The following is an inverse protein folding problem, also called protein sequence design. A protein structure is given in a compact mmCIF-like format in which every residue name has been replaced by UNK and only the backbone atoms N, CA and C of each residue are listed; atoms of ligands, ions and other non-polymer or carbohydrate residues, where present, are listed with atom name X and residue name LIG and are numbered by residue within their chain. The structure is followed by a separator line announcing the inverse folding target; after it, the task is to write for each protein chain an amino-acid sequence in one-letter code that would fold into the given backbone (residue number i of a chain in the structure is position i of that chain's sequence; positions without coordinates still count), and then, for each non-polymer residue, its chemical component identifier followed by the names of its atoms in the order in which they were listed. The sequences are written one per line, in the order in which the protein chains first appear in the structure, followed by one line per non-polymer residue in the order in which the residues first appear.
data_IF_648334892273
#
_entry.id   IF_648334892273
#
_cell.length_a   1.000
_cell.length_b   1.000
_cell.length_c   1.000
_cell.angle_alpha   90.00
_cell.angle_beta   90.00
_cell.angle_gamma   90.00
#
_symmetry.space_group_name_H-M   'P 1'
#
loop_
_entity.id
_entity.type
_entity.pdbx_description
1 polymer ?
#
# COMPACT_ATOMS: atom_id res chain seq x y z
N UNK A 1 0.63 -43.65 26.31
CA UNK A 1 1.82 -42.75 25.60
C UNK A 1 2.12 -41.61 27.18
N UNK A 2 3.60 -41.67 26.89
CA UNK A 2 3.99 -39.99 28.32
C UNK A 2 3.78 -39.11 27.56
N UNK A 3 3.24 -38.26 28.45
CA UNK A 3 3.06 -37.08 27.96
C UNK A 3 4.12 -36.03 26.86
N UNK A 4 5.43 -36.66 27.41
CA UNK A 4 6.22 -35.98 26.05
C UNK A 4 6.01 -36.51 24.59
N UNK A 5 5.76 -37.94 24.79
CA UNK A 5 5.92 -38.05 23.19
C UNK A 5 4.68 -37.35 21.97
N UNK A 6 3.43 -36.89 23.09
CA UNK A 6 2.31 -36.37 22.23
C UNK A 6 2.41 -35.29 21.87
N UNK A 7 3.58 -34.28 22.97
CA UNK A 7 3.96 -32.89 22.98
C UNK A 7 5.44 -32.68 21.41
N UNK A 8 5.79 -33.85 21.50
CA UNK A 8 6.77 -34.44 20.28
C UNK A 8 6.64 -34.11 18.71
N UNK A 9 4.86 -34.97 19.00
CA UNK A 9 4.40 -34.85 17.73
C UNK A 9 3.21 -33.91 17.26
N UNK A 10 2.98 -33.01 18.22
CA UNK A 10 1.81 -31.87 18.32
C UNK A 10 2.96 -30.29 17.70
N UNK A 11 4.11 -30.51 17.67
CA UNK A 11 4.68 -29.18 17.59
C UNK A 11 5.16 -29.34 16.29
N UNK A 12 5.63 -30.49 15.44
CA UNK A 12 6.06 -30.28 13.96
C UNK A 12 4.59 -29.93 13.21
N UNK A 13 3.31 -30.12 13.82
CA UNK A 13 1.71 -29.99 13.33
C UNK A 13 1.58 -28.54 13.64
N UNK A 14 2.05 -27.96 14.03
CA UNK A 14 1.49 -26.45 14.67
C UNK A 14 2.33 -25.71 13.98
N UNK A 15 3.69 -26.14 13.92
CA UNK A 15 4.76 -25.40 13.27
C UNK A 15 4.18 -25.31 11.90
N UNK A 16 4.40 -26.64 10.96
CA UNK A 16 3.87 -27.06 9.46
C UNK A 16 2.58 -25.66 9.31
N UNK A 17 1.83 -25.67 10.32
CA UNK A 17 0.54 -25.11 10.19
C UNK A 17 0.24 -23.51 10.10
N UNK A 18 1.66 -22.52 10.84
CA UNK A 18 2.18 -21.71 11.18
C UNK A 18 3.02 -20.74 10.37
N UNK A 19 3.94 -21.71 9.46
CA UNK A 19 4.32 -21.89 8.45
C UNK A 19 4.02 -21.82 7.29
N UNK A 20 2.88 -22.28 7.03
CA UNK A 20 1.90 -22.17 5.80
C UNK A 20 0.52 -21.20 5.53
N UNK A 21 0.62 -20.82 6.91
CA UNK A 21 -0.44 -19.66 7.04
C UNK A 21 0.48 -18.19 7.16
N UNK A 22 1.80 -18.15 7.54
CA UNK A 22 2.44 -17.00 7.44
C UNK A 22 3.09 -16.88 5.87
N UNK A 23 3.23 -17.93 5.37
CA UNK A 23 3.91 -17.66 4.03
C UNK A 23 2.94 -17.25 2.70
N UNK A 24 1.57 -17.77 3.17
CA UNK A 24 0.46 -17.57 2.12
C UNK A 24 -0.12 -16.36 2.13
N UNK A 25 -0.27 -15.49 1.19
CA UNK A 25 -0.51 -14.40 1.19
C UNK A 25 -2.14 -14.23 1.62
N UNK A 26 -3.23 -15.45 1.52
CA UNK A 26 -4.09 -14.65 2.12
C UNK A 26 -4.26 -15.50 3.48
N UNK A 27 -3.95 -16.46 3.86
CA UNK A 27 -3.54 -16.42 5.04
C UNK A 27 -3.03 -15.85 5.94
N UNK A 28 -1.97 -15.67 5.31
CA UNK A 28 -1.34 -14.33 6.09
C UNK A 28 -1.95 -13.26 6.81
N UNK A 29 -2.80 -12.74 5.52
CA UNK A 29 -4.42 -11.73 6.44
C UNK A 29 -5.09 -12.49 7.71
N UNK A 30 -5.40 -13.42 7.78
CA UNK A 30 -5.96 -13.88 8.84
C UNK A 30 -5.29 -14.58 9.88
N UNK A 31 -4.12 -14.86 9.70
CA UNK A 31 -2.94 -14.81 10.52
C UNK A 31 -2.40 -13.46 11.65
N UNK A 32 -2.37 -12.92 10.88
CA UNK A 32 -1.75 -11.24 11.20
C UNK A 32 -2.88 -10.84 12.12
N UNK A 33 -4.48 -11.00 11.82
CA UNK A 33 -5.39 -10.45 12.92
C UNK A 33 -5.62 -11.79 13.83
N UNK A 34 -4.75 -12.53 14.06
CA UNK A 34 -5.34 -13.69 15.03
C UNK A 34 -4.52 -14.18 16.22
N UNK A 35 -4.82 -13.27 17.16
CA UNK A 35 -4.15 -13.25 18.72
C UNK A 35 -4.75 -14.42 19.32
N UNK A 36 -2.73 -14.58 20.51
CA UNK A 36 -3.16 -15.41 21.33
C UNK A 36 -3.89 -17.19 21.04
N UNK A 37 -4.86 -17.40 21.81
CA UNK A 37 -5.29 -18.64 21.77
C UNK A 37 -5.35 -18.84 20.16
N UNK A 38 -6.42 -18.07 19.44
CA UNK A 38 -7.12 -17.68 18.00
C UNK A 38 -5.98 -17.92 16.95
N UNK A 39 -4.24 -17.64 17.13
CA UNK A 39 -3.49 -18.37 16.41
C UNK A 39 -3.09 -19.42 16.16
N UNK A 40 -3.27 -20.06 17.63
CA UNK A 40 -2.86 -21.51 18.34
C UNK A 40 -3.70 -22.09 17.15
N UNK A 41 -4.84 -22.00 17.55
CA UNK A 41 -5.61 -22.93 16.94
C UNK A 41 -6.01 -22.96 15.75
N UNK A 42 -5.73 -21.59 15.14
CA UNK A 42 -5.60 -21.56 13.26
C UNK A 42 -4.23 -21.92 12.51
N UNK A 43 -3.46 -22.22 13.74
CA UNK A 43 -1.71 -23.10 13.14
C UNK A 43 -1.82 -24.70 13.84
N UNK A 44 -2.43 -24.86 14.39
CA UNK A 44 -3.39 -25.91 14.59
C UNK A 44 -4.15 -26.96 13.56
N UNK A 45 -5.06 -25.92 12.93
CA UNK A 45 -5.87 -26.30 12.07
C UNK A 45 -5.62 -26.68 11.14
N UNK A 46 -5.06 -25.63 10.15
CA UNK A 46 -3.92 -25.64 9.05
C UNK A 46 -2.90 -26.58 9.27
N UNK A 47 -2.32 -27.09 10.45
CA UNK A 47 -1.40 -28.04 10.73
C UNK A 47 -1.64 -29.58 10.17
N UNK A 48 -2.88 -29.54 10.60
CA UNK A 48 -3.98 -30.82 10.53
C UNK A 48 -4.13 -31.35 8.71
N UNK A 49 -4.57 -29.89 8.32
CA UNK A 49 -5.11 -29.62 7.10
C UNK A 49 -3.41 -29.93 6.40
N UNK A 50 -2.47 -29.57 6.40
CA UNK A 50 -1.16 -29.70 5.67
C UNK A 50 -0.89 -31.08 5.65
N UNK A 51 -1.11 -32.35 7.41
CA UNK A 51 -0.97 -33.43 6.93
C UNK A 51 -1.94 -34.52 6.34
N UNK A 52 -2.70 -33.90 6.17
CA UNK A 52 -3.65 -34.48 6.06
C UNK A 52 -3.45 -34.46 4.19
N UNK A 53 -3.26 -33.35 3.48
CA UNK A 53 -2.94 -33.04 2.21
C UNK A 53 -1.68 -33.57 1.83
N UNK A 54 -0.63 -33.53 2.75
CA UNK A 54 0.97 -34.58 2.42
C UNK A 54 0.32 -35.90 2.43
N UNK A 55 -0.32 -36.67 3.59
CA UNK A 55 -0.46 -38.32 3.42
C UNK A 55 -1.58 -38.37 2.15
N UNK A 56 -2.31 -37.92 1.50
CA UNK A 56 -2.82 -37.91 -0.12
C UNK A 56 -2.17 -38.13 -0.87
N UNK A 57 -1.65 -36.59 -0.80
CA UNK A 57 -0.29 -36.92 -1.48
C UNK A 57 0.44 -37.77 -1.65
N UNK A 58 1.11 -38.29 -0.96
CA UNK A 58 2.03 -39.72 -0.75
C UNK A 58 1.51 -41.00 -1.50
N UNK A 59 0.09 -41.02 -0.82
CA UNK A 59 -0.50 -42.25 -1.42
C UNK A 59 -1.13 -42.02 -3.03
N UNK A 60 -1.25 -40.53 -3.70
CA UNK A 60 -1.44 -40.06 -5.17
C UNK A 60 -0.12 -40.90 -5.62
N UNK A 61 1.40 -40.35 -5.18
CA UNK A 61 2.56 -41.05 -5.52
C UNK A 61 2.72 -42.23 -5.70
N UNK A 62 2.83 -42.72 -4.59
CA UNK A 62 2.34 -43.82 -4.48
C UNK A 62 2.05 -44.87 -5.58
N UNK A 63 0.61 -44.41 -5.65
CA UNK A 63 -0.19 -45.06 -6.37
C UNK A 63 0.02 -44.65 -8.71
N UNK A 64 0.48 -43.57 -8.23
CA UNK A 64 1.13 -43.36 -9.42
C UNK A 64 2.39 -44.07 -9.69
N UNK A 65 3.81 -44.31 -9.27
CA UNK A 65 4.46 -44.58 -9.31
C UNK A 65 4.07 -46.38 -9.95
N UNK A 66 3.20 -47.57 -8.68
CA UNK A 66 2.91 -48.45 -9.41
C UNK A 66 2.31 -48.47 -10.65
N UNK A 67 1.17 -47.53 -10.69
CA UNK A 67 0.76 -47.11 -12.45
C UNK A 67 1.83 -47.17 -13.20
N UNK A 68 2.27 -46.92 -13.49
CA UNK A 68 3.69 -46.34 -14.30
C UNK A 68 4.72 -47.65 -14.26
N UNK A 69 4.86 -48.57 -12.96
CA UNK A 69 5.54 -49.28 -13.20
C UNK A 69 4.72 -50.51 -14.11
N UNK A 70 3.48 -50.64 -13.81
CA UNK A 70 3.00 -51.61 -14.53
C UNK A 70 2.69 -51.31 -15.62
N UNK A 71 2.98 -50.30 -16.27
CA UNK A 71 2.59 -49.65 -17.76
C UNK A 71 3.96 -50.19 -18.44
N UNK A 72 5.06 -49.84 -17.63
CA UNK A 72 6.86 -49.71 -18.44
C UNK A 72 7.76 -50.34 -17.20
N UNK A 73 7.77 -51.51 -17.22
CA UNK A 73 8.63 -52.75 -16.36
C UNK A 73 9.89 -51.98 -16.10
N UNK A 74 10.35 -51.63 -17.61
CA UNK A 74 11.91 -51.46 -17.65
C UNK A 74 12.77 -49.98 -17.22
N UNK A 75 11.46 -48.82 -16.42
CA UNK A 75 11.61 -48.13 -15.72
C UNK A 75 11.83 -48.14 -14.72
N UNK A 76 11.58 -49.22 -13.95
CA UNK A 76 12.08 -49.64 -12.71
C UNK A 76 13.25 -49.85 -12.01
N UNK A 77 13.75 -50.81 -13.23
CA UNK A 77 15.75 -51.09 -12.69
C UNK A 77 16.65 -50.22 -12.53
N UNK A 78 16.35 -48.77 -12.89
CA UNK A 78 16.81 -47.36 -12.58
C UNK A 78 16.17 -46.89 -11.07
N UNK A 79 14.83 -46.72 -10.70
CA UNK A 79 14.30 -46.16 -9.95
C UNK A 79 14.19 -46.74 -8.81
N UNK A 80 14.56 -47.89 -8.23
CA UNK A 80 15.60 -48.54 -6.83
C UNK A 80 15.60 -47.91 -5.77
N UNK A 81 15.37 -46.76 -5.14
CA UNK A 81 15.58 -45.92 -3.86
C UNK A 81 14.47 -46.82 -3.37
N UNK A 82 15.31 -47.82 -2.80
CA UNK A 82 14.77 -48.50 -1.11
C UNK A 82 14.78 -47.47 -0.52
N UNK A 83 13.02 -47.69 0.02
CA UNK A 83 11.93 -47.19 1.15
C UNK A 83 12.93 -47.55 2.07
N UNK A 84 14.04 -47.34 2.39
CA UNK A 84 14.46 -47.17 4.15
C UNK A 84 13.60 -46.40 4.66
N UNK A 85 12.43 -46.57 5.53
CA UNK A 85 11.41 -46.03 6.51
C UNK A 85 12.02 -44.61 6.77
N UNK A 86 12.08 -43.53 5.90
CA UNK A 86 12.19 -42.19 6.64
C UNK A 86 12.27 -42.47 8.19
N UNK A 87 13.13 -42.03 9.07
CA UNK A 87 13.06 -42.12 10.57
C UNK A 87 12.07 -41.00 10.66
N UNK A 88 11.33 -40.83 12.52
CA UNK A 88 10.38 -39.59 12.47
C UNK A 88 10.81 -38.29 12.02
N UNK A 89 12.25 -37.97 12.11
CA UNK A 89 12.57 -36.66 11.85
C UNK A 89 12.82 -36.00 10.23
N UNK A 90 12.49 -37.46 9.67
CA UNK A 90 12.64 -37.12 7.62
C UNK A 90 11.09 -37.25 7.78
N UNK A 91 10.27 -37.67 8.29
CA UNK A 91 8.91 -37.36 7.78
C UNK A 91 8.21 -35.82 8.54
N UNK A 92 8.84 -35.01 9.49
CA UNK A 92 8.35 -33.82 9.92
C UNK A 92 9.44 -32.96 9.00
N UNK A 93 10.68 -33.02 8.80
CA UNK A 93 11.43 -32.31 7.92
C UNK A 93 10.47 -31.99 5.99
N UNK A 94 9.98 -33.70 5.73
CA UNK A 94 9.19 -33.40 4.75
C UNK A 94 7.72 -32.91 4.75
N UNK A 95 7.39 -32.82 5.82
CA UNK A 95 5.98 -32.56 6.18
C UNK A 95 6.29 -30.60 6.29
N UNK A 96 7.42 -30.17 7.00
CA UNK A 96 7.67 -28.63 6.77
C UNK A 96 7.50 -28.27 5.50
N UNK A 97 8.47 -29.10 4.29
CA UNK A 97 8.74 -28.94 3.24
C UNK A 97 7.77 -28.88 2.27
N UNK A 98 6.60 -29.55 2.85
CA UNK A 98 5.28 -29.65 1.95
C UNK A 98 4.57 -28.72 2.20
N UNK A 99 4.26 -27.91 3.52
CA UNK A 99 3.36 -26.82 4.36
C UNK A 99 4.31 -25.25 3.46
N UNK A 100 5.63 -25.27 3.22
CA UNK A 100 6.01 -24.48 2.49
C UNK A 100 5.89 -24.35 0.91
N UNK A 101 6.34 -25.18 0.55
CA UNK A 101 6.28 -26.02 -1.17
C UNK A 101 4.44 -25.23 -1.22
N UNK A 102 3.63 -25.55 -0.68
CA UNK A 102 2.26 -25.43 -0.88
C UNK A 102 1.54 -23.71 -1.09
N UNK A 103 2.49 -23.47 -0.01
CA UNK A 103 2.24 -21.99 0.80
C UNK A 103 2.64 -21.10 -0.99
N UNK A 104 4.05 -21.31 -1.13
CA UNK A 104 4.41 -20.91 -2.45
C UNK A 104 3.59 -21.35 -3.40
N UNK A 105 3.61 -22.19 -3.61
CA UNK A 105 2.42 -22.52 -5.06
C UNK A 105 1.37 -22.23 -4.92
N UNK A 106 0.21 -21.48 -3.93
CA UNK A 106 -0.86 -20.93 -3.58
C UNK A 106 -0.05 -18.85 -4.00
N UNK A 107 0.89 -19.03 -3.54
CA UNK A 107 1.03 -17.53 -3.80
C UNK A 107 1.56 -17.25 -5.62
N UNK A 108 1.66 -18.67 -6.02
CA UNK A 108 2.07 -18.17 -7.20
C UNK A 108 1.17 -18.17 -8.21
N UNK A 109 -0.11 -18.94 -7.80
CA UNK A 109 -1.74 -19.14 -8.24
C UNK A 109 -2.20 -17.77 -7.91
N UNK A 110 -1.89 -16.99 -7.07
CA UNK A 110 -2.29 -15.29 -6.69
C UNK A 110 -1.17 -14.63 -7.88
N UNK A 111 0.00 -15.08 -8.16
CA UNK A 111 0.71 -14.06 -9.15
C UNK A 111 0.18 -14.21 -10.72
N UNK A 112 -0.45 -15.08 -10.89
CA UNK A 112 -0.77 -15.78 -12.39
C UNK A 112 -2.02 -14.99 -12.15
N UNK A 113 -2.94 -15.05 -11.21
CA UNK A 113 -3.94 -14.49 -11.23
C UNK A 113 -4.06 -13.25 -11.38
N UNK A 114 -3.32 -12.49 -10.74
CA UNK A 114 -3.12 -11.03 -11.08
C UNK A 114 -1.66 -10.37 -11.95
N UNK A 115 -1.22 -11.30 -12.79
CA UNK A 115 -0.42 -11.10 -14.01
C UNK A 115 -0.42 -9.96 -14.74
N UNK A 116 -1.79 -9.62 -15.12
CA UNK A 116 -2.36 -8.49 -16.10
C UNK A 116 -2.37 -7.21 -15.20
N UNK A 117 -2.09 -6.70 -13.60
CA UNK A 117 -2.59 -5.87 -13.05
C UNK A 117 -1.10 -5.14 -12.68
N UNK A 118 -1.13 -3.75 -13.05
CA UNK A 118 -0.09 -3.20 -12.48
C UNK A 118 0.57 -2.54 -10.63
N UNK A 119 1.10 -3.14 -9.94
CA UNK A 119 1.97 -3.03 -8.75
C UNK A 119 2.19 -4.20 -7.70
N UNK A 120 2.29 -4.30 -7.01
CA UNK A 120 2.59 -5.25 -6.19
C UNK A 120 1.25 -6.65 -5.89
N UNK A 121 1.46 -7.79 -6.24
CA UNK A 121 0.72 -9.08 -5.89
C UNK A 121 -0.15 -8.93 -4.67
N UNK A 122 1.00 -9.12 -3.37
CA UNK A 122 0.41 -9.13 -2.27
C UNK A 122 -0.09 -7.80 -1.72
N UNK A 123 -0.16 -6.68 -2.27
CA UNK A 123 -1.39 -6.07 -1.78
C UNK A 123 -2.66 -5.55 -2.50
N UNK A 124 -2.81 -6.42 -3.49
CA UNK A 124 -3.62 -6.16 -4.34
C UNK A 124 -4.69 -7.62 -3.65
N UNK A 125 -3.96 -8.74 -2.94
CA UNK A 125 -4.46 -9.71 -2.60
C UNK A 125 -5.11 -9.21 -0.88
N UNK A 126 -4.08 -8.49 -0.55
CA UNK A 126 -4.59 -7.99 0.57
C UNK A 126 -6.03 -6.80 0.19
N UNK A 127 -6.05 -5.89 -0.49
CA UNK A 127 -6.96 -4.77 -1.09
C UNK A 127 -8.06 -5.58 -0.97
N UNK A 128 -7.98 -6.56 -1.62
CA UNK A 128 -9.34 -7.55 -1.91
C UNK A 128 -10.13 -8.02 -0.49
N UNK A 129 -8.91 -8.71 0.17
CA UNK A 129 -9.70 -9.43 1.52
C UNK A 129 -9.84 -8.60 2.66
N UNK A 130 -9.48 -6.87 2.27
CA UNK A 130 -10.06 -5.65 2.97
C UNK A 130 -11.25 -5.31 2.44
N UNK A 131 -11.70 -4.98 1.05
CA UNK A 131 -12.84 -4.85 0.48
C UNK A 131 -14.07 -6.42 0.91
N UNK A 132 -13.45 -7.36 1.31
CA UNK A 132 -14.13 -8.20 1.55
C UNK A 132 -14.30 -8.69 2.75
N UNK A 133 -13.46 -8.35 3.60
CA UNK A 133 -13.63 -8.95 5.06
C UNK A 133 -13.37 -7.60 6.11
N UNK A 134 -12.71 -6.33 5.72
CA UNK A 134 -12.49 -5.49 6.67
C UNK A 134 -13.04 -4.72 7.43
N UNK A 135 -12.95 -3.62 8.19
CA UNK A 135 -14.21 -2.77 8.96
C UNK A 135 -14.36 -1.98 7.94
N UNK A 136 -15.21 -1.22 7.57
CA UNK A 136 -15.61 0.09 7.07
C UNK A 136 -14.98 1.30 6.80
N UNK A 137 -13.80 1.23 8.17
CA UNK A 137 -13.15 1.94 8.23
C UNK A 137 -11.60 1.86 7.45
N UNK A 138 -11.56 0.56 7.38
CA UNK A 138 -10.50 -0.23 7.19
C UNK A 138 -10.81 -0.09 4.79
N UNK A 139 -11.94 -0.55 4.73
CA UNK A 139 -12.67 0.12 3.24
C UNK A 139 -11.94 1.29 2.75
N UNK A 140 -12.37 2.49 3.72
CA UNK A 140 -12.53 3.65 3.48
C UNK A 140 -10.99 3.81 3.41
N UNK A 141 -10.32 3.73 4.34
CA UNK A 141 -9.07 3.95 4.12
C UNK A 141 -8.30 3.69 3.09
N UNK A 142 -8.55 1.82 2.35
CA UNK A 142 -7.53 1.81 1.78
C UNK A 142 -8.28 1.73 0.25
N UNK A 143 -9.60 2.51 -0.01
CA UNK A 143 -10.53 2.64 -1.04
C UNK A 143 -9.58 4.52 -1.22
N UNK A 144 -9.16 4.98 -0.11
CA UNK A 144 -8.38 6.08 -0.41
C UNK A 144 -7.17 6.23 -1.18
N UNK A 145 -6.16 5.27 -0.41
CA UNK A 145 -5.01 5.18 -0.73
C UNK A 145 -5.19 4.40 -2.51
N UNK A 146 -6.17 3.28 -2.37
CA UNK A 146 -6.15 3.07 -4.06
C UNK A 146 -6.42 3.80 -5.29
N UNK A 147 -7.58 5.26 -4.59
CA UNK A 147 -7.92 5.87 -5.32
C UNK A 147 -7.35 7.43 -5.16
N UNK A 148 -6.18 7.42 -4.52
CA UNK A 148 -5.63 8.69 -4.03
C UNK A 148 -6.79 10.14 -3.88
N UNK A 149 -7.61 9.44 -3.05
CA UNK A 149 -8.96 10.30 -2.73
C UNK A 149 -8.48 11.22 -1.32
N UNK A 150 -9.09 12.51 -0.99
CA UNK A 150 -8.60 13.07 0.10
C UNK A 150 -9.74 12.76 1.14
N UNK A 151 -9.27 12.72 2.27
CA UNK A 151 -10.04 12.04 3.59
C UNK A 151 -10.30 12.90 4.40
N UNK A 152 -11.50 13.19 5.09
CA UNK A 152 -11.82 13.95 6.40
C UNK A 152 -11.39 13.36 7.55
N UNK A 153 -10.53 13.07 8.56
CA UNK A 153 -10.62 12.76 9.57
C UNK A 153 -11.13 13.28 10.51
N UNK A 154 -12.01 12.84 11.88
CA UNK A 154 -11.92 13.63 13.02
C UNK A 154 -11.83 12.97 14.45
N UNK A 155 -10.68 13.46 14.78
CA UNK A 155 -10.77 12.91 15.95
C UNK A 155 -11.33 13.08 17.17
N UNK A 156 -11.18 12.06 18.02
CA UNK A 156 -12.11 12.12 19.90
C UNK A 156 -11.55 13.25 20.46
N UNK A 157 -10.63 13.84 19.73
CA UNK A 157 -9.99 15.38 20.87
C UNK A 157 -11.20 16.47 19.90
N UNK A 158 -11.74 16.07 18.62
CA UNK A 158 -12.33 17.05 18.26
C UNK A 158 -11.15 17.75 17.00
N UNK A 159 -10.08 17.21 16.97
CA UNK A 159 -9.03 17.88 16.26
C UNK A 159 -9.87 17.32 14.71
N UNK A 160 -9.61 18.25 13.56
CA UNK A 160 -10.05 17.57 12.04
C UNK A 160 -8.93 17.66 11.42
N UNK A 161 -8.69 16.41 10.60
CA UNK A 161 -7.04 16.57 9.52
C UNK A 161 -8.15 16.45 8.26
N UNK A 162 -7.48 16.92 6.99
CA UNK A 162 -8.20 16.30 5.73
C UNK A 162 -6.51 16.44 4.98
N UNK A 163 -6.75 15.31 4.59
CA UNK A 163 -5.54 14.78 3.59
C UNK A 163 -5.68 13.63 2.86
N UNK A 164 -4.25 13.04 2.52
CA UNK A 164 -4.40 11.90 1.16
C UNK A 164 -3.24 10.98 2.50
N UNK A 165 -4.05 9.85 2.48
CA UNK A 165 -3.64 8.59 2.86
C UNK A 165 -2.26 7.75 2.13
N UNK A 166 -0.85 8.20 2.58
CA UNK A 166 -0.25 7.61 2.44
C UNK A 166 0.41 6.37 2.93
N UNK A 167 -0.01 5.66 3.75
CA UNK A 167 0.33 4.50 3.94
C UNK A 167 -1.13 3.81 4.73
N UNK A 168 -1.26 2.99 4.40
CA UNK A 168 -2.49 2.16 5.54
C UNK A 168 -2.10 0.64 6.01
N UNK A 169 -1.32 0.30 7.31
CA UNK A 169 -0.89 -0.56 7.77
C UNK A 169 -1.84 -1.85 7.18
N UNK A 170 -1.12 -3.08 7.11
CA UNK A 170 -1.94 -4.36 6.01
C UNK A 170 -2.95 -4.95 7.40
N UNK A 171 -2.98 -4.57 8.45
CA UNK A 171 -3.69 -4.77 9.51
C UNK A 171 -4.60 -3.74 10.50
N UNK A 172 -5.47 -2.73 9.90
CA UNK A 172 -6.45 -2.00 10.38
C UNK A 172 -6.94 -2.18 12.18
N UNK A 173 -6.91 -3.53 11.93
CA UNK A 173 -7.59 -3.66 13.09
C UNK A 173 -7.06 -4.39 14.35
N UNK A 174 -5.68 -4.00 14.03
CA UNK A 174 -4.48 -4.81 15.00
C UNK A 174 -4.69 -3.88 16.41
N UNK A 175 -3.64 -4.87 17.61
CA UNK A 175 -3.55 -3.87 18.18
C UNK A 175 -2.67 -2.64 18.36
N UNK A 176 -2.62 -0.95 18.33
CA UNK A 176 -2.38 -0.39 17.89
C UNK A 176 -2.00 0.40 16.47
N UNK A 177 -2.83 0.12 15.82
CA UNK A 177 -2.69 0.46 14.11
C UNK A 177 -2.99 2.28 13.72
N UNK A 178 -1.84 2.61 12.97
CA UNK A 178 -2.18 3.72 12.78
C UNK A 178 -1.98 4.32 11.43
N UNK A 179 -2.76 5.57 10.98
CA UNK A 179 -2.81 5.61 9.98
C UNK A 179 -1.45 6.93 9.58
N UNK A 180 -1.27 6.69 8.34
CA UNK A 180 0.01 8.28 7.88
C UNK A 180 -1.05 8.96 6.95
N UNK A 181 -1.50 10.19 7.61
CA UNK A 181 -1.86 10.96 6.64
C UNK A 181 -1.12 12.14 6.38
N UNK A 182 -0.78 12.38 4.97
CA UNK A 182 0.06 13.73 4.16
C UNK A 182 -1.43 15.10 4.31
N UNK A 183 -1.65 15.80 5.91
CA UNK A 183 -2.03 17.03 5.53
C UNK A 183 -2.17 17.92 4.51
N UNK A 184 -3.78 18.48 4.58
CA UNK A 184 -3.84 19.86 3.33
C UNK A 184 -4.24 20.70 4.01
N UNK A 185 -5.09 20.74 4.92
CA UNK A 185 -5.42 21.28 6.51
C UNK A 185 -5.71 20.52 7.49
N UNK A 186 -5.22 21.60 8.34
CA UNK A 186 -6.54 21.25 9.81
C UNK A 186 -7.46 21.89 10.26
N UNK A 187 -7.98 21.47 10.91
CA UNK A 187 -9.54 22.43 11.13
C UNK A 187 -9.62 21.73 12.72
N UNK A 188 -10.87 22.78 13.56
CA UNK A 188 -11.65 21.53 14.82
C UNK A 188 -13.11 21.55 14.73
N UNK A 189 -14.07 20.72 15.52
CA UNK A 189 -15.15 20.58 15.54
C UNK A 189 -14.98 21.68 16.46
N UNK A 190 -16.77 22.26 16.63
CA UNK A 190 -17.47 23.40 17.53
C UNK A 190 -17.70 22.31 18.38
N UNK A 191 -17.71 22.17 19.84
CA UNK A 191 -18.10 20.99 21.05
C UNK A 191 -19.67 21.47 20.79
N UNK A 192 -20.43 22.12 20.94
CA UNK A 192 -21.46 22.67 20.92
C UNK A 192 -22.71 21.99 19.39
N UNK A 193 -22.25 22.68 18.50
CA UNK A 193 -22.61 22.32 17.49
C UNK A 193 -22.31 21.31 16.40
N UNK A 194 -21.40 20.52 17.48
CA UNK A 194 -20.34 19.56 16.31
C UNK A 194 -20.32 20.24 14.74
N UNK A 195 -20.34 20.83 14.75
CA UNK A 195 -20.08 21.67 13.00
C UNK A 195 -18.54 22.35 12.88
N UNK A 196 -18.15 21.84 11.57
CA UNK A 196 -16.46 22.58 11.26
C UNK A 196 -16.34 23.73 11.21
N UNK A 197 -15.40 24.10 12.01
CA UNK A 197 -15.53 25.94 12.56
C UNK A 197 -14.56 26.14 11.00
N UNK A 198 -15.00 27.49 10.98
CA UNK A 198 -14.09 28.19 9.24
C UNK A 198 -12.59 27.88 9.07
N UNK A 199 -12.35 28.40 10.63
CA UNK A 199 -11.05 28.61 10.63
C UNK A 199 -10.20 27.38 10.61
N UNK A 200 -9.30 27.71 8.90
CA UNK A 200 -8.51 26.16 8.77
C UNK A 200 -6.99 26.65 8.85
N UNK A 201 -6.40 25.82 9.17
CA UNK A 201 -4.65 26.27 9.33
C UNK A 201 -4.23 25.20 8.13
N UNK A 202 -3.90 25.83 6.47
CA UNK A 202 -3.66 25.22 5.63
C UNK A 202 -2.18 24.20 5.87
N UNK A 203 -2.02 23.19 5.57
CA UNK A 203 -0.59 22.57 5.13
C UNK A 203 -0.28 22.78 3.66
N UNK A 204 1.18 23.60 3.44
CA UNK A 204 1.33 23.57 2.30
C UNK A 204 2.00 22.49 1.50
N UNK A 205 2.53 21.51 2.54
CA UNK A 205 3.62 20.65 1.51
C UNK A 205 3.33 19.82 0.48
N UNK A 206 1.86 19.66 0.44
CA UNK A 206 1.22 19.20 -0.55
C UNK A 206 1.83 20.28 -1.99
N UNK A 207 1.28 21.20 -1.79
CA UNK A 207 1.31 22.46 -2.72
C UNK A 207 2.81 22.15 -2.90
N UNK A 208 3.70 22.30 -2.51
CA UNK A 208 5.25 22.53 -2.39
C UNK A 208 5.71 20.79 -3.01
N UNK A 209 5.42 19.68 -3.01
CA UNK A 209 5.35 18.21 -3.61
C UNK A 209 5.12 18.21 -4.67
N UNK A 210 3.89 18.96 -5.30
CA UNK A 210 3.43 19.46 -6.08
C UNK A 210 3.74 20.49 -7.64
N UNK A 211 4.81 21.17 -7.06
CA UNK A 211 5.41 22.14 -7.48
C UNK A 211 7.25 21.31 -7.60
N UNK A 212 7.33 20.78 -6.62
CA UNK A 212 9.15 20.11 -6.68
C UNK A 212 8.66 19.24 -8.30
N UNK A 213 7.64 18.45 -8.31
CA UNK A 213 7.43 17.04 -9.18
C UNK A 213 7.30 18.05 -10.39
N UNK A 214 6.61 19.11 -10.47
CA UNK A 214 6.40 19.33 -11.70
C UNK A 214 7.57 20.37 -12.24
N UNK A 215 8.56 20.65 -11.41
CA UNK A 215 10.14 21.25 -11.57
C UNK A 215 10.86 20.20 -12.10
N UNK A 216 10.85 18.95 -11.68
CA UNK A 216 12.03 17.67 -12.03
C UNK A 216 11.43 17.54 -13.53
N UNK A 217 10.29 17.33 -13.51
CA UNK A 217 8.96 16.57 -14.75
C UNK A 217 9.96 17.62 -16.11
N UNK A 218 9.61 19.06 -15.98
CA UNK A 218 9.93 20.15 -16.76
C UNK A 218 11.38 20.39 -16.72
N UNK A 219 12.04 19.95 -16.11
CA UNK A 219 13.72 19.92 -16.52
C UNK A 219 14.30 18.74 -17.12
N UNK A 220 14.09 17.28 -16.50
CA UNK A 220 13.96 16.56 -17.84
C UNK A 220 13.08 16.77 -18.77
N UNK A 221 12.50 17.38 -19.04
CA UNK A 221 11.68 16.95 -20.01
C UNK A 221 12.51 18.70 -21.12
N UNK A 222 12.92 18.95 -21.05
CA UNK A 222 13.90 20.66 -21.45
C UNK A 222 15.42 19.69 -21.42
N UNK A 223 16.06 19.26 -20.98
CA UNK A 223 17.19 18.11 -20.72
C UNK A 223 16.96 17.06 -22.52
N UNK A 224 15.72 16.61 -22.04
CA UNK A 224 15.59 15.35 -23.12
C UNK A 224 15.56 16.17 -24.66
N UNK A 225 14.57 17.44 -24.35
CA UNK A 225 14.54 18.31 -25.42
C UNK A 225 15.65 18.63 -26.52
N UNK A 226 16.42 19.47 -25.29
CA UNK A 226 17.96 20.05 -25.43
C UNK A 226 18.90 18.82 -26.44
N UNK A 227 18.75 17.35 -25.55
CA UNK A 227 19.18 16.57 -26.59
C UNK A 227 19.06 16.14 -27.53
N UNK A 228 17.80 15.98 -27.84
CA UNK A 228 17.55 15.71 -29.09
C UNK A 228 17.61 16.74 -29.95
N UNK A 229 17.31 17.85 -29.78
CA UNK A 229 17.64 18.71 -31.29
C UNK A 229 19.22 18.88 -31.15
N UNK A 230 19.87 19.01 -29.98
CA UNK A 230 21.35 18.57 -30.58
C UNK A 230 22.04 17.57 -31.72
N UNK A 231 20.97 16.45 -31.47
CA UNK A 231 21.80 15.18 -31.85
C UNK A 231 21.22 15.34 -33.63
N UNK A 232 20.07 16.11 -33.49
CA UNK A 232 19.79 15.85 -35.45
C UNK A 232 20.15 17.25 -35.53
N UNK A 233 21.62 17.66 -35.20
CA UNK A 233 22.18 18.82 -36.15
C UNK A 233 22.17 19.10 -37.64
N UNK A 234 20.74 19.37 -37.69
CA UNK A 234 19.80 20.07 -38.51
C UNK A 234 19.65 21.81 -38.77
N UNK A 235 20.13 22.13 -39.21
CA UNK A 235 19.88 23.82 -39.46
C UNK A 235 18.66 24.16 -39.96
N UNK A 236 17.97 23.32 -40.80
CA UNK A 236 16.81 23.50 -41.27
C UNK A 236 15.86 23.10 -40.28
N UNK A 237 15.68 22.30 -38.99
CA UNK A 237 15.11 22.43 -38.16
C UNK A 237 14.92 23.46 -36.99
N UNK A 238 16.45 23.31 -36.85
CA UNK A 238 16.54 24.69 -35.57
C UNK A 238 15.77 25.93 -35.72
N UNK A 239 15.36 26.67 -36.95
CA UNK A 239 14.52 27.48 -37.40
C UNK A 239 13.08 27.35 -37.69
N UNK A 240 12.25 25.82 -36.76
CA UNK A 240 11.09 25.55 -36.66
C UNK A 240 10.66 26.00 -36.16
N UNK A 241 9.25 27.21 -35.84
CA UNK A 241 8.42 27.67 -35.04
C UNK A 241 7.84 26.64 -34.09
N UNK A 242 7.58 25.37 -34.31
CA UNK A 242 7.15 24.89 -33.39
C UNK A 242 7.85 24.44 -32.43
N UNK A 243 9.29 24.05 -32.83
CA UNK A 243 10.16 24.00 -31.56
C UNK A 243 10.87 25.03 -30.34
N UNK A 244 10.60 26.08 -31.28
CA UNK A 244 10.49 27.44 -30.14
C UNK A 244 9.76 27.78 -29.54
N UNK A 245 8.11 27.33 -30.24
CA UNK A 245 6.60 27.11 -29.14
C UNK A 245 7.17 26.09 -28.17
N UNK A 246 7.84 24.88 -28.18
CA UNK A 246 7.55 23.72 -27.19
C UNK A 246 8.55 24.19 -26.63
N UNK A 247 10.12 24.57 -27.08
CA UNK A 247 10.80 25.27 -25.74
C UNK A 247 10.51 25.98 -24.54
N UNK A 248 9.58 27.29 -24.77
CA UNK A 248 9.46 28.55 -24.25
C UNK A 248 8.21 28.10 -23.63
N UNK A 249 7.20 26.54 -23.91
CA UNK A 249 6.40 26.16 -23.20
C UNK A 249 6.83 25.34 -21.72
N UNK A 250 7.99 24.66 -22.35
CA UNK A 250 8.96 23.90 -20.59
C UNK A 250 9.91 24.58 -19.70
N UNK A 251 10.05 25.84 -20.52
CA UNK A 251 10.39 27.49 -19.87
C UNK A 251 9.17 27.68 -19.12
N UNK A 252 8.78 27.86 -19.16
CA UNK A 252 7.19 28.60 -18.94
C UNK A 252 6.59 27.70 -17.83
N UNK A 253 6.45 26.26 -18.32
CA UNK A 253 6.43 25.02 -16.98
C UNK A 253 7.58 25.30 -15.56
N UNK A 254 8.69 25.14 -16.43
CA UNK A 254 9.89 25.28 -15.55
C UNK A 254 9.57 26.67 -14.40
N UNK A 255 9.41 27.59 -15.02
CA UNK A 255 9.66 29.12 -14.44
C UNK A 255 8.45 29.22 -13.34
N UNK A 256 7.15 28.58 -13.55
CA UNK A 256 6.04 29.00 -13.22
C UNK A 256 6.51 27.97 -11.54
N UNK A 257 6.66 26.89 -11.99
CA UNK A 257 7.24 25.45 -10.91
C UNK A 257 8.49 26.72 -9.89
N UNK A 258 9.29 26.85 -10.18
CA UNK A 258 10.20 27.85 -9.47
C UNK A 258 10.23 28.75 -8.51
N UNK A 259 8.59 29.85 -9.35
CA UNK A 259 8.25 30.83 -9.10
C UNK A 259 7.01 30.11 -8.06
N UNK A 260 6.38 29.47 -7.66
CA UNK A 260 5.91 28.61 -6.57
C UNK A 260 6.45 28.55 -5.87
N UNK A 261 7.43 27.55 -5.79
CA UNK A 261 8.30 27.67 -4.73
C UNK A 261 9.13 28.33 -4.07
N UNK A 262 9.62 29.29 -4.60
CA UNK A 262 10.56 30.49 -4.34
C UNK A 262 9.48 31.63 -3.57
N UNK A 263 8.06 31.43 -4.10
CA UNK A 263 6.80 32.27 -2.99
C UNK A 263 6.75 31.66 -2.49
N UNK A 264 6.68 30.67 -1.92
CA UNK A 264 6.36 29.56 -0.78
C UNK A 264 7.38 29.61 0.61
N UNK A 265 9.04 29.36 -0.15
CA UNK A 265 9.52 29.78 1.00
C UNK A 265 9.93 31.55 1.48
N UNK A 266 9.79 32.04 0.77
CA UNK A 266 9.26 33.75 1.01
C UNK A 266 8.69 34.02 2.35
N UNK A 267 7.17 33.41 2.14
CA UNK A 267 6.04 33.16 3.16
C UNK A 267 6.68 32.23 4.26
N UNK A 268 7.56 31.25 4.19
CA UNK A 268 8.07 30.78 5.44
C UNK A 268 9.70 30.85 5.45
N UNK A 269 9.78 32.14 5.71
CA UNK A 269 11.42 32.12 6.16
C UNK A 269 12.76 31.25 6.65
N UNK A 270 11.66 30.12 7.50
CA UNK A 270 12.62 28.94 8.42
C UNK A 270 12.77 27.96 7.41
N UNK A 271 12.02 28.22 6.33
CA UNK A 271 12.36 26.23 5.89
C UNK A 271 13.15 26.75 4.80
N UNK A 272 14.31 25.68 4.85
CA UNK A 272 15.03 25.73 4.04
C UNK A 272 14.83 24.75 3.05
N UNK A 273 15.07 24.61 1.26
CA UNK A 273 14.48 24.24 0.20
C UNK A 273 14.90 22.71 0.16
N UNK A 274 16.49 22.13 0.84
CA UNK A 274 16.91 21.04 0.85
C UNK A 274 16.66 20.28 2.04
N UNK A 275 16.08 21.07 3.11
CA UNK A 275 15.82 20.17 4.07
C UNK A 275 14.13 19.91 4.56
N UNK A 276 13.43 19.97 3.69
CA UNK A 276 11.74 19.66 3.36
C UNK A 276 11.96 17.85 3.37
N UNK A 277 11.80 17.48 4.39
CA UNK A 277 11.66 15.43 4.56
C UNK A 277 9.92 15.60 4.33
N UNK A 278 9.33 14.72 3.34
CA UNK A 278 8.15 14.58 3.39
C UNK A 278 7.65 13.96 4.73
N UNK A 279 8.66 13.04 5.16
CA UNK A 279 8.13 12.29 6.46
C UNK A 279 7.88 13.11 7.51
N UNK A 280 8.24 14.31 7.86
CA UNK A 280 8.24 15.18 8.79
C UNK A 280 6.64 15.89 9.01
N UNK A 281 6.70 15.89 7.83
CA UNK A 281 5.08 16.50 7.64
C UNK A 281 3.60 15.71 7.36
N UNK A 282 3.77 14.23 7.85
CA UNK A 282 3.09 13.15 7.71
C UNK A 282 2.46 13.04 9.23
N UNK A 283 1.56 13.45 9.39
CA UNK A 283 0.73 12.64 10.71
C UNK A 283 0.43 10.84 10.55
N UNK A 284 0.81 10.76 11.74
CA UNK A 284 0.69 9.62 12.52
C UNK A 284 -0.62 9.45 13.06
N UNK A 285 -1.42 8.93 12.57
CA UNK A 285 -2.84 8.86 13.94
C UNK A 285 -3.18 7.76 14.05
N UNK A 286 -3.13 7.42 15.44
CA UNK A 286 -3.95 6.13 15.86
C UNK A 286 -4.87 5.81 15.29
N UNK A 287 -5.36 4.90 15.10
CA UNK A 287 -6.81 4.36 14.86
C UNK A 287 -7.94 4.22 15.65
N UNK A 288 -7.78 4.06 17.40
CA UNK A 288 -8.64 4.37 18.37
C UNK A 288 -8.56 6.19 18.81
N UNK A 289 -7.88 6.98 18.37
CA UNK A 289 -8.00 8.20 18.13
C UNK A 289 -9.08 8.80 16.74
N UNK A 290 -9.50 7.89 16.20
CA UNK A 290 -10.15 8.27 14.62
C UNK A 290 -11.81 7.89 15.18
N UNK A 291 -12.34 9.54 15.60
CA UNK A 291 -13.80 9.35 15.90
C UNK A 291 -15.01 8.60 14.30
N UNK A 292 -14.00 9.69 13.64
CA UNK A 292 -15.16 9.43 12.27
C UNK A 292 -14.24 10.06 11.10
N UNK A 293 -14.43 9.14 9.47
CA UNK A 293 -13.39 9.69 8.46
C UNK A 293 -14.70 9.28 7.21
N UNK A 294 -14.33 10.64 6.16
CA UNK A 294 -15.43 10.44 5.02
C UNK A 294 -14.19 10.70 4.12
N UNK A 295 -14.78 10.27 2.80
CA UNK A 295 -14.22 10.73 1.83
C UNK A 295 -14.57 12.53 1.79
N UNK A 296 -13.23 13.93 1.32
CA UNK A 296 -13.13 14.49 1.34
C UNK A 296 -13.61 15.47 -0.26
N UNK A 297 -14.23 16.26 -0.92
CA UNK A 297 -14.37 16.20 -1.99
C UNK A 297 -14.59 17.74 -2.15
N UNK A 298 -13.40 18.57 -2.83
CA UNK A 298 -13.34 19.71 -2.63
C UNK A 298 -14.68 21.08 -3.57
N UNK A 299 -15.18 20.19 -4.17
CA UNK A 299 -16.64 20.87 -4.62
C UNK A 299 -17.51 21.11 -3.95
N UNK A 300 -17.60 20.16 -2.79
CA UNK A 300 -18.81 20.35 -1.62
C UNK A 300 -18.67 20.94 -0.59
N UNK A 301 -17.33 22.09 -0.56
CA UNK A 301 -17.23 22.60 1.39
C UNK A 301 -18.04 23.55 1.57
N UNK A 302 -18.41 24.47 1.37
CA UNK A 302 -19.12 25.82 1.53
C UNK A 302 -20.22 25.08 2.74
N UNK A 303 -21.18 24.19 3.04
CA UNK A 303 -22.35 23.68 3.73
C UNK A 303 -21.73 23.29 4.76
N UNK A 304 -20.63 23.02 4.71
CA UNK A 304 -19.68 21.89 5.71
C UNK A 304 -19.13 22.68 7.15
N UNK A 305 -18.63 24.22 6.36
CA UNK A 305 -18.15 25.02 7.28
C UNK A 305 -18.81 25.83 8.01
N UNK A 306 -18.99 26.36 9.13
CA UNK A 306 -19.79 27.14 9.50
C UNK A 306 -19.10 28.64 8.86
N UNK A 307 -20.00 29.27 8.56
CA UNK A 307 -19.54 30.93 7.88
C UNK A 307 -19.58 31.38 9.02
N UNK A 308 -17.83 31.46 9.23
CA UNK A 308 -17.53 32.58 10.50
C UNK A 308 -18.04 33.78 9.92
N UNK A 309 -18.33 34.47 10.67
CA UNK A 309 -18.35 35.84 9.92
C UNK A 309 -17.43 36.90 10.35
N UNK A 310 -16.25 36.24 10.04
CA UNK A 310 -14.86 37.20 10.05
C UNK A 310 -14.67 37.08 8.96
N UNK A 311 -14.49 38.49 8.07
CA UNK A 311 -13.86 38.67 6.95
C UNK A 311 -12.09 38.32 6.78
N UNK A 312 -12.42 37.43 5.64
CA UNK A 312 -11.41 36.70 5.30
C UNK A 312 -10.37 37.20 4.13
N UNK A 313 -9.25 37.86 3.69
CA UNK A 313 -8.63 38.58 2.44
C UNK A 313 -8.44 37.48 1.71
N UNK A 314 -9.06 36.34 1.42
CA UNK A 314 -8.28 35.19 0.60
C UNK A 314 -8.67 35.16 -0.80
N UNK A 315 -9.53 36.46 -1.03
CA UNK A 315 -10.13 36.84 -2.80
C UNK A 315 -8.89 37.45 -3.47
N UNK A 316 -8.32 38.10 -2.50
CA UNK A 316 -7.13 38.83 -2.79
C UNK A 316 -5.94 37.64 -3.44
N UNK A 317 -5.79 36.64 -2.72
CA UNK A 317 -4.44 35.71 -3.31
C UNK A 317 -4.70 35.04 -4.69
N UNK A 318 -5.86 34.08 -4.78
CA UNK A 318 -6.62 33.86 -5.72
C UNK A 318 -6.82 34.82 -7.58
N UNK A 319 -6.85 35.93 -7.01
CA UNK A 319 -7.51 36.78 -8.10
C UNK A 319 -6.36 37.57 -8.42
N UNK A 320 -4.65 37.65 -7.30
CA UNK A 320 -3.46 37.93 -8.41
C UNK A 320 -2.84 37.08 -9.36
N UNK A 321 -3.57 35.52 -9.02
CA UNK A 321 -2.65 34.53 -9.87
C UNK A 321 -3.27 34.20 -11.05
N UNK A 322 -5.06 35.36 -11.42
CA UNK A 322 -5.15 34.79 -12.74
C UNK A 322 -5.86 36.15 -13.57
N UNK A 323 -4.50 37.13 -13.68
CA UNK A 323 -5.13 38.20 -14.28
C UNK A 323 -3.96 37.76 -15.93
N UNK A 324 -4.90 37.04 -16.41
CA UNK A 324 -4.13 36.87 -17.92
C UNK A 324 -5.65 37.70 -19.10
N UNK A 325 -5.44 38.29 -19.60
CA UNK A 325 -6.56 39.31 -19.87
C UNK A 325 -6.52 37.77 -21.35
N UNK A 326 -8.23 38.13 -22.28
CA UNK A 326 -8.44 37.62 -23.43
C UNK A 326 -7.59 37.83 -24.61
#
# INVERSE_FOLDING_TARGET
MTPSAALFSLLPILIAGYVFGAFNYRLRYFSLRAEGQRLFFMSAGLGLAAVAAYTLFICFIEWLVITLCQANPGLFDHLRISPDHPGRPTAWMALFAFAWLSARLGNLIDRFRYRKSVGNVRVKVFSKLIAENGSSLARLLRRAVDSQKLVLITLKSRKVYCGRIIETPADIDHDSPFVELLPIFSSHRDKDSLELSGQRTPYPIIALWEAQIALKVAEKELEEFDRIIGDLKRPDLMNYPGLEHTRSELQRRKSEATNAIEGFLKINEHISLMDIKLDEWIKVIPIDEIESASFFETSLPEHWFKKDSVNAPEEQVARSAGGVSK
#
